data_IF_559714674517
#
_entry.id   IF_559714674517
#
_cell.length_a   1.000
_cell.length_b   1.000
_cell.length_c   1.000
_cell.angle_alpha   90.00
_cell.angle_beta   90.00
_cell.angle_gamma   90.00
#
_symmetry.space_group_name_H-M   'P 1'
#
loop_
_entity.id
_entity.type
_entity.pdbx_description
1 polymer ?
#
# COMPACT_ATOMS: atom_id res chain seq x y z
N UNK A 1 17.39 0.87 -11.88
CA UNK A 1 15.88 0.37 -11.66
C UNK A 1 15.10 -0.89 -11.28
N UNK A 2 14.95 -0.88 -10.19
CA UNK A 2 14.43 -2.07 -8.66
C UNK A 2 13.11 -2.13 -9.90
N UNK A 3 13.36 -3.74 -9.79
CA UNK A 3 12.62 -4.42 -10.88
C UNK A 3 11.47 -4.94 -9.80
N UNK A 4 10.31 -4.68 -10.48
CA UNK A 4 8.88 -4.78 -10.29
C UNK A 4 8.72 -5.98 -9.20
N UNK A 5 7.95 -6.13 -8.51
CA UNK A 5 7.78 -7.79 -8.01
C UNK A 5 6.09 -8.10 -7.53
N UNK A 6 6.23 -9.38 -7.59
CA UNK A 6 4.65 -9.75 -7.21
C UNK A 6 4.16 -9.26 -5.85
N UNK A 7 2.91 -8.62 -5.37
CA UNK A 7 2.51 -8.14 -4.13
C UNK A 7 2.37 -9.03 -3.02
N UNK A 8 3.06 -8.56 -2.08
CA UNK A 8 2.81 -9.66 -0.63
C UNK A 8 1.12 -10.06 -0.20
N UNK A 9 0.99 -10.99 0.89
CA UNK A 9 -0.32 -10.73 1.16
C UNK A 9 -0.83 -9.01 1.74
N UNK A 10 -0.13 -8.65 3.13
CA UNK A 10 -0.32 -7.45 3.41
C UNK A 10 -1.09 -6.38 2.06
N UNK A 11 0.02 -6.00 1.01
CA UNK A 11 -0.30 -5.39 -0.07
C UNK A 11 -1.47 -5.73 -0.82
N UNK A 12 -1.72 -7.06 -1.07
CA UNK A 12 -3.25 -7.62 -1.35
C UNK A 12 -4.47 -6.83 -1.34
N UNK A 13 -4.12 -7.15 0.44
CA UNK A 13 -5.15 -6.36 1.39
C UNK A 13 -5.64 -5.38 0.66
N UNK A 14 -4.54 -4.35 0.74
CA UNK A 14 -4.52 -2.78 0.38
C UNK A 14 -5.03 -2.33 -0.64
N UNK A 15 -4.88 -3.19 -1.63
CA UNK A 15 -5.26 -3.01 -3.11
C UNK A 15 -6.66 -3.69 -3.51
N UNK A 16 -6.93 -4.92 -2.21
CA UNK A 16 -8.38 -5.25 -2.65
C UNK A 16 -9.23 -4.37 -2.39
N UNK A 17 -9.04 -3.49 -0.93
CA UNK A 17 -9.65 -2.02 -0.34
C UNK A 17 -10.02 -0.85 -1.55
N UNK A 18 -8.88 -0.84 -2.33
CA UNK A 18 -8.87 0.10 -3.47
C UNK A 18 -9.60 -0.66 -4.68
N UNK A 19 -10.27 -1.40 -4.69
CA UNK A 19 -11.00 -2.33 -5.81
C UNK A 19 -10.16 -2.35 -6.89
N UNK A 20 -8.65 -2.64 -7.38
CA UNK A 20 -7.59 -2.93 -8.01
C UNK A 20 -7.69 -4.79 -7.77
N UNK A 21 -7.71 -5.38 -8.85
CA UNK A 21 -7.48 -6.44 -9.93
C UNK A 21 -6.22 -7.09 -9.17
N UNK A 22 -5.39 -7.52 -8.19
CA UNK A 22 -4.12 -7.53 -7.80
C UNK A 22 -3.13 -8.24 -8.62
N UNK A 23 -3.83 -9.42 -9.83
CA UNK A 23 -3.23 -10.33 -11.04
C UNK A 23 -2.73 -9.21 -11.92
N UNK A 24 -2.93 -8.12 -12.17
CA UNK A 24 -2.77 -7.18 -13.15
C UNK A 24 -1.91 -6.18 -12.65
N UNK A 25 -1.14 -6.18 -11.41
CA UNK A 25 -0.79 -4.96 -10.99
C UNK A 25 0.53 -5.84 -10.09
N UNK A 26 1.74 -5.18 -10.52
CA UNK A 26 2.93 -5.68 -9.93
C UNK A 26 3.38 -4.74 -8.85
N UNK A 27 4.03 -4.49 -7.78
CA UNK A 27 4.72 -3.35 -6.73
C UNK A 27 5.75 -3.26 -7.44
N UNK A 28 6.34 -1.80 -7.26
CA UNK A 28 7.42 -1.10 -8.39
C UNK A 28 8.36 -0.74 -7.17
N UNK A 29 7.95 -0.29 -5.83
CA UNK A 29 8.15 0.59 -4.76
C UNK A 29 7.08 0.38 -3.71
N UNK A 30 7.97 0.13 -2.09
CA UNK A 30 6.86 0.48 -1.19
C UNK A 30 7.49 1.21 -0.43
N UNK A 31 7.14 1.90 0.43
CA UNK A 31 6.78 2.80 1.52
C UNK A 31 6.15 2.83 2.03
N UNK A 32 6.10 3.28 3.48
CA UNK A 32 5.78 3.03 4.82
C UNK A 32 4.47 3.85 4.64
N UNK A 33 4.43 5.18 4.17
CA UNK A 33 3.28 6.05 3.52
C UNK A 33 2.71 5.52 2.35
N UNK A 34 3.27 5.21 1.05
CA UNK A 34 2.87 4.81 -0.31
C UNK A 34 3.64 3.29 -1.00
N UNK A 35 2.23 3.00 -1.64
CA UNK A 35 2.50 1.81 -2.37
C UNK A 35 2.46 2.36 -4.07
N UNK A 36 3.43 2.40 -4.59
CA UNK A 36 3.62 2.38 -6.24
C UNK A 36 3.83 1.22 -7.06
N UNK A 37 2.86 1.08 -7.60
CA UNK A 37 2.27 -0.11 -8.67
C UNK A 37 2.44 -0.04 -9.79
N UNK A 38 2.81 -0.83 -10.95
CA UNK A 38 3.01 -0.80 -11.90
C UNK A 38 1.95 -2.09 -12.53
N UNK A 39 1.29 -1.57 -13.67
CA UNK A 39 -0.35 -2.99 -14.52
C UNK A 39 1.01 -3.39 -15.35
N UNK A 40 0.68 -4.69 -15.05
CA UNK A 40 1.91 -5.77 -16.16
C UNK A 40 1.27 -5.86 -17.87
N UNK A 41 -0.10 -5.26 -18.00
CA UNK A 41 -0.51 -5.24 -19.23
C UNK A 41 -0.27 -3.43 -20.39
N UNK A 42 -0.93 -2.76 -18.95
CA UNK A 42 -0.78 -1.20 -20.13
C UNK A 42 0.40 -0.98 -19.74
N UNK A 43 1.66 -1.27 -18.73
CA UNK A 43 2.82 -0.45 -18.07
C UNK A 43 2.35 0.95 -17.36
N UNK A 44 0.95 0.98 -16.45
CA UNK A 44 0.36 2.17 -16.21
C UNK A 44 1.11 2.25 -14.55
N UNK A 45 1.26 3.24 -14.39
CA UNK A 45 1.99 3.39 -12.73
C UNK A 45 0.57 3.65 -11.79
N UNK A 46 0.65 3.65 -10.71
CA UNK A 46 -0.56 3.87 -10.05
C UNK A 46 0.11 3.92 -8.44
N UNK A 47 -0.40 4.97 -7.75
CA UNK A 47 0.21 5.31 -6.15
C UNK A 47 -0.66 4.97 -5.60
N UNK A 48 -0.91 4.08 -5.03
CA UNK A 48 -1.67 3.88 -3.27
C UNK A 48 -0.73 4.97 -1.85
N UNK A 49 -2.03 5.71 -1.52
CA UNK A 49 -1.72 5.75 -0.14
C UNK A 49 -1.64 4.77 0.87
N UNK A 50 -1.23 4.37 1.47
CA UNK A 50 -1.50 3.58 2.89
C UNK A 50 -1.87 5.11 3.76
N UNK A 51 -2.99 4.84 4.21
CA UNK A 51 -3.60 5.19 5.22
C UNK A 51 -2.91 4.97 6.30
N UNK A 52 -1.68 5.98 6.38
CA UNK A 52 -0.36 5.68 7.62
C UNK A 52 -1.78 5.94 8.61
N UNK A 53 -1.22 4.56 9.56
CA UNK A 53 -1.99 4.64 10.45
C UNK A 53 -2.59 5.83 11.17
N UNK A 54 -3.90 6.14 10.88
CA UNK A 54 -4.46 7.44 11.64
C UNK A 54 -4.33 7.25 13.04
N UNK A 55 -3.50 8.33 13.68
CA UNK A 55 -2.67 7.91 14.72
C UNK A 55 -3.37 6.88 15.51
N UNK A 56 -3.02 6.19 15.97
CA UNK A 56 -3.53 5.14 17.06
C UNK A 56 -3.72 6.13 18.39
N UNK A 57 -4.35 6.69 18.60
CA UNK A 57 -5.39 7.59 19.82
C UNK A 57 -5.09 6.67 21.08
N UNK A 58 -4.40 5.92 21.17
CA UNK A 58 -3.79 5.17 22.18
C UNK A 58 -3.24 5.94 22.97
N UNK A 59 -2.49 6.38 22.89
CA UNK A 59 -0.88 7.47 23.52
C UNK A 59 -1.76 8.91 23.98
N UNK A 60 -3.10 9.20 24.04
CA UNK A 60 -3.67 10.08 25.34
C UNK A 60 -4.00 9.90 26.41
N UNK A 61 -4.25 8.64 27.13
CA UNK A 61 -4.69 8.28 28.04
C UNK A 61 -3.91 8.17 29.18
N UNK A 62 -2.78 8.23 28.70
CA UNK A 62 -1.74 7.71 30.01
C UNK A 62 -0.92 8.56 30.79
N UNK A 63 -1.79 10.05 30.29
CA UNK A 63 -1.27 11.46 30.90
C UNK A 63 -2.22 12.17 32.15
N UNK A 64 -2.99 11.91 32.70
CA UNK A 64 -4.40 11.94 33.64
C UNK A 64 -4.73 10.53 34.54
N UNK A 65 -3.45 10.67 35.34
CA UNK A 65 -3.67 9.77 36.42
C UNK A 65 -2.00 10.38 37.55
#
# INVERSE_FOLDING_TARGET
>A
MARAVKPTYKQKVIMNNQNLKVKDWLVSIETEIELKLVNKASGKTRTLKKLAKAGTKSEQIKKLR
#
